data_IF_563626856734
#
_entry.id   IF_563626856734
#
_cell.length_a   1.000
_cell.length_b   1.000
_cell.length_c   1.000
_cell.angle_alpha   90.00
_cell.angle_beta   90.00
_cell.angle_gamma   90.00
#
_symmetry.space_group_name_H-M   'P 1'
#
loop_
_entity.id
_entity.type
_entity.pdbx_description
1 polymer ?
#
# COMPACT_ATOMS: atom_id res chain seq x y z
N UNK A 1 130.61 -171.87 6.06
CA UNK A 1 130.65 -170.78 6.82
C UNK A 1 130.24 -169.49 6.16
N UNK A 2 128.98 -169.39 5.81
CA UNK A 2 128.08 -169.21 6.51
C UNK A 2 127.32 -169.19 8.05
N UNK A 3 127.92 -167.80 8.21
CA UNK A 3 126.88 -167.36 10.09
C UNK A 3 127.69 -165.34 9.78
N UNK A 4 127.86 -165.30 8.42
CA UNK A 4 128.25 -163.73 8.30
C UNK A 4 126.89 -162.90 7.66
N UNK A 5 126.58 -163.76 6.89
CA UNK A 5 125.59 -162.98 5.90
C UNK A 5 124.05 -163.06 6.33
N UNK A 6 123.96 -163.73 6.76
CA UNK A 6 122.00 -163.33 7.73
C UNK A 6 122.27 -162.34 8.68
N UNK A 7 123.68 -162.79 10.01
CA UNK A 7 123.72 -160.99 10.34
C UNK A 7 123.92 -159.64 9.59
N UNK A 8 124.44 -159.53 8.41
CA UNK A 8 124.24 -158.31 8.10
C UNK A 8 123.40 -158.61 7.22
N UNK A 9 122.47 -159.34 6.97
CA UNK A 9 120.79 -159.03 6.51
C UNK A 9 119.95 -158.72 7.49
N UNK A 10 120.40 -159.33 8.51
CA UNK A 10 119.42 -159.04 9.67
C UNK A 10 119.42 -157.60 10.33
N UNK A 11 120.75 -156.81 10.18
CA UNK A 11 121.15 -155.71 10.61
C UNK A 11 120.86 -154.38 9.49
N UNK A 12 120.59 -154.90 8.03
CA UNK A 12 120.52 -153.82 6.85
C UNK A 12 118.44 -153.91 7.00
N UNK A 13 117.73 -154.90 7.82
CA UNK A 13 116.23 -155.11 7.80
C UNK A 13 115.69 -154.03 8.94
N UNK A 14 116.75 -154.40 9.67
CA UNK A 14 116.36 -153.32 11.21
C UNK A 14 117.13 -151.92 10.76
N UNK A 15 118.33 -151.61 10.49
CA UNK A 15 118.49 -150.07 9.54
C UNK A 15 117.46 -149.52 8.98
N UNK A 16 116.54 -150.41 8.56
CA UNK A 16 115.82 -149.93 7.09
C UNK A 16 114.28 -149.67 8.12
N UNK A 17 114.10 -150.89 8.60
CA UNK A 17 112.90 -150.48 9.61
C UNK A 17 112.68 -149.35 10.57
N UNK A 18 114.01 -149.39 11.26
CA UNK A 18 114.32 -147.89 12.10
C UNK A 18 114.34 -146.47 11.27
N UNK A 19 114.75 -146.82 9.98
CA UNK A 19 114.83 -145.70 8.64
C UNK A 19 113.32 -145.66 8.15
N UNK A 20 112.54 -146.37 8.41
CA UNK A 20 110.94 -146.39 8.14
C UNK A 20 110.28 -145.58 8.81
N UNK A 21 110.11 -146.45 9.84
CA UNK A 21 109.98 -145.92 11.45
C UNK A 21 109.48 -144.50 11.15
N UNK A 22 111.17 -144.19 11.31
CA UNK A 22 111.86 -142.48 11.07
C UNK A 22 110.91 -141.76 10.13
N UNK A 23 110.87 -142.36 9.20
CA UNK A 23 110.14 -141.92 7.98
C UNK A 23 108.66 -141.55 8.33
N UNK A 24 107.81 -142.47 8.78
CA UNK A 24 106.75 -142.50 9.23
C UNK A 24 106.41 -141.32 10.38
N UNK A 25 107.24 -141.43 11.47
CA UNK A 25 107.49 -140.34 12.13
C UNK A 25 107.06 -139.03 11.52
N UNK A 26 108.01 -138.87 10.92
CA UNK A 26 108.02 -137.31 9.84
C UNK A 26 106.89 -136.87 9.13
N UNK A 27 106.34 -138.21 8.68
CA UNK A 27 105.15 -138.26 8.20
C UNK A 27 103.58 -137.54 8.62
N UNK A 28 103.64 -138.59 10.28
CA UNK A 28 102.79 -138.05 10.93
C UNK A 28 103.20 -137.03 12.02
N UNK A 29 103.84 -136.33 12.22
CA UNK A 29 104.47 -135.41 12.91
C UNK A 29 104.09 -133.98 11.66
N UNK A 30 104.30 -134.22 10.62
CA UNK A 30 103.74 -133.28 8.97
C UNK A 30 102.26 -133.14 8.83
N UNK A 31 101.92 -134.54 9.55
CA UNK A 31 100.21 -134.48 9.05
C UNK A 31 99.71 -134.34 10.55
N UNK A 32 100.05 -133.70 11.72
CA UNK A 32 99.78 -133.44 12.69
C UNK A 32 99.89 -131.63 12.29
N UNK A 33 100.66 -131.44 12.01
CA UNK A 33 101.10 -129.90 11.66
C UNK A 33 100.18 -129.24 10.41
N UNK A 34 99.94 -129.97 9.73
CA UNK A 34 98.98 -129.80 8.45
C UNK A 34 97.41 -129.84 9.26
N UNK A 35 97.17 -130.52 9.77
CA UNK A 35 95.70 -130.43 10.69
C UNK A 35 95.50 -129.20 11.38
N UNK A 36 96.51 -129.02 12.63
CA UNK A 36 96.70 -127.66 12.89
C UNK A 36 96.65 -126.50 12.19
N UNK A 37 97.24 -126.69 10.75
CA UNK A 37 97.22 -125.61 9.49
C UNK A 37 95.76 -125.30 9.03
N UNK A 38 95.00 -126.72 8.98
CA UNK A 38 93.82 -126.63 8.31
C UNK A 38 92.59 -126.33 9.64
N UNK A 39 92.57 -126.68 11.02
CA UNK A 39 92.30 -125.99 11.78
C UNK A 39 92.49 -124.51 12.06
N UNK A 40 93.17 -123.83 11.84
CA UNK A 40 93.99 -122.15 12.04
C UNK A 40 92.95 -121.79 11.03
N UNK A 41 93.16 -122.39 9.33
CA UNK A 41 92.69 -121.92 8.09
C UNK A 41 90.49 -121.99 8.47
N UNK A 42 90.27 -123.22 8.76
CA UNK A 42 88.64 -123.26 9.08
C UNK A 42 88.22 -122.48 10.32
N UNK A 43 89.21 -122.07 11.08
CA UNK A 43 88.45 -121.01 12.14
C UNK A 43 89.20 -119.40 11.91
N UNK A 44 89.32 -118.99 10.84
CA UNK A 44 89.92 -117.59 10.02
C UNK A 44 88.62 -117.54 8.89
N UNK A 45 88.20 -118.98 8.33
CA UNK A 45 87.17 -118.88 7.19
C UNK A 45 85.64 -118.82 8.12
N UNK A 46 85.27 -118.79 9.24
CA UNK A 46 84.61 -119.05 10.00
C UNK A 46 84.53 -117.48 10.64
N UNK A 47 85.37 -116.84 11.00
CA UNK A 47 85.61 -115.50 11.31
C UNK A 47 85.32 -114.72 10.12
N UNK A 48 85.82 -114.84 9.56
CA UNK A 48 85.40 -114.16 7.42
C UNK A 48 84.04 -114.30 7.41
N UNK A 49 83.16 -115.64 7.55
CA UNK A 49 82.17 -115.72 7.36
C UNK A 49 81.11 -114.75 8.21
N UNK A 50 81.41 -114.63 9.57
CA UNK A 50 80.64 -114.10 10.86
C UNK A 50 80.71 -112.56 10.54
N UNK A 51 81.93 -111.54 9.77
CA UNK A 51 82.20 -110.72 9.34
C UNK A 51 81.34 -110.50 8.28
N UNK A 52 81.23 -111.54 7.14
CA UNK A 52 80.13 -110.91 6.05
C UNK A 52 79.24 -110.95 6.31
N UNK A 53 78.25 -111.58 6.77
CA UNK A 53 77.23 -111.65 7.53
C UNK A 53 76.76 -110.37 8.23
N UNK A 54 77.43 -110.07 9.32
CA UNK A 54 78.08 -108.57 9.79
C UNK A 54 77.77 -107.38 9.13
N UNK A 55 78.34 -107.56 7.90
CA UNK A 55 78.30 -106.67 6.54
C UNK A 55 76.90 -106.86 5.96
N UNK A 56 76.41 -107.49 6.04
CA UNK A 56 74.83 -107.72 4.98
C UNK A 56 73.77 -107.15 5.78
N UNK A 57 74.03 -107.65 7.05
CA UNK A 57 73.06 -107.16 7.79
C UNK A 57 73.16 -105.78 8.03
N UNK A 58 74.19 -105.09 8.25
CA UNK A 58 74.28 -103.58 7.93
C UNK A 58 74.03 -103.13 6.88
N UNK A 59 74.63 -103.42 5.50
CA UNK A 59 73.64 -103.42 4.44
C UNK A 59 72.50 -103.18 4.14
N UNK A 60 71.84 -104.00 4.69
CA UNK A 60 70.38 -104.14 4.78
C UNK A 60 69.25 -103.08 5.65
N UNK A 61 69.89 -102.67 6.60
CA UNK A 61 69.64 -101.49 7.23
C UNK A 61 69.76 -100.16 6.53
N UNK A 62 71.27 -100.06 5.66
CA UNK A 62 71.50 -99.02 5.05
C UNK A 62 70.58 -98.95 3.83
N UNK A 63 70.16 -99.81 3.22
CA UNK A 63 69.06 -99.75 2.52
C UNK A 63 67.90 -99.43 3.16
N UNK A 64 67.27 -100.08 3.94
CA UNK A 64 66.02 -99.48 4.50
C UNK A 64 65.81 -98.33 4.71
N UNK A 65 67.40 -97.60 5.38
CA UNK A 65 67.27 -96.38 5.71
C UNK A 65 67.30 -95.35 4.78
N UNK A 66 68.80 -95.56 3.67
CA UNK A 66 67.92 -95.02 2.41
C UNK A 66 66.72 -94.55 1.75
N UNK A 67 65.88 -95.82 1.22
CA UNK A 67 64.39 -95.63 1.10
C UNK A 67 63.51 -94.95 1.42
N UNK A 68 63.70 -95.12 3.20
CA UNK A 68 63.24 -94.02 4.54
C UNK A 68 63.74 -92.76 4.07
N UNK A 69 65.09 -92.17 3.29
CA UNK A 69 64.84 -90.75 3.45
C UNK A 69 64.41 -90.57 1.78
N UNK A 70 64.48 -91.49 0.80
CA UNK A 70 63.68 -91.25 -0.46
C UNK A 70 62.56 -90.83 -0.45
N UNK A 71 61.57 -91.71 0.57
CA UNK A 71 60.46 -91.35 0.64
C UNK A 71 60.33 -90.28 0.96
N UNK A 72 61.09 -89.51 1.98
CA UNK A 72 60.58 -88.38 2.84
C UNK A 72 61.04 -86.94 1.82
N UNK A 73 61.85 -87.52 0.97
CA UNK A 73 62.34 -86.66 -0.18
C UNK A 73 60.99 -86.59 -1.15
N UNK A 74 60.51 -87.42 -1.40
CA UNK A 74 59.23 -87.16 -2.27
C UNK A 74 57.67 -87.39 -2.14
N UNK A 75 58.00 -87.34 -0.33
CA UNK A 75 56.49 -86.36 0.43
C UNK A 75 56.69 -85.16 0.76
N UNK A 76 58.35 -84.58 0.68
CA UNK A 76 58.84 -83.34 0.57
C UNK A 76 58.46 -82.24 -0.38
N UNK A 77 59.23 -82.85 -1.76
CA UNK A 77 58.75 -82.40 -3.09
C UNK A 77 56.81 -82.05 -3.42
N UNK A 78 56.26 -83.29 -3.22
CA UNK A 78 54.76 -83.07 -3.51
C UNK A 78 54.17 -82.39 -2.48
N UNK A 79 54.78 -81.77 -1.42
CA UNK A 79 54.23 -80.55 -0.02
C UNK A 79 54.70 -79.22 -0.99
N UNK A 80 55.71 -79.51 -1.66
CA UNK A 80 56.19 -78.06 -1.95
C UNK A 80 55.50 -77.53 -3.34
N UNK A 81 55.69 -78.62 -4.50
CA UNK A 81 54.57 -78.46 -5.59
C UNK A 81 53.29 -77.76 -5.16
N UNK A 82 52.48 -78.63 -4.62
CA UNK A 82 51.44 -78.17 -3.84
C UNK A 82 51.22 -76.43 -3.31
N UNK A 83 52.43 -76.45 -2.16
CA UNK A 83 52.54 -74.98 -1.92
C UNK A 83 52.63 -73.80 -3.09
N UNK A 84 53.59 -74.19 -3.42
CA UNK A 84 53.61 -73.56 -4.77
C UNK A 84 52.35 -73.19 -6.22
N UNK A 85 51.29 -74.30 -6.41
CA UNK A 85 50.78 -74.32 -6.92
C UNK A 85 49.04 -73.47 -6.06
N UNK A 86 49.16 -73.08 -4.76
CA UNK A 86 48.52 -72.67 -4.09
C UNK A 86 48.86 -70.99 -4.35
N UNK A 87 50.38 -70.76 -4.33
CA UNK A 87 51.39 -69.58 -3.92
C UNK A 87 50.42 -68.99 -5.34
N UNK A 88 50.99 -69.49 -6.27
CA UNK A 88 50.68 -69.31 -7.84
C UNK A 88 48.94 -68.64 -7.60
N UNK A 89 48.25 -69.45 -7.69
CA UNK A 89 46.51 -69.59 -7.60
C UNK A 89 46.12 -67.68 -6.40
N UNK A 90 46.54 -67.58 -5.52
CA UNK A 90 46.69 -66.84 -4.82
C UNK A 90 46.93 -65.63 -4.94
N UNK A 91 48.84 -64.98 -6.56
CA UNK A 91 49.06 -64.39 -6.86
C UNK A 91 48.39 -63.94 -7.96
N UNK A 92 47.35 -64.91 -8.86
CA UNK A 92 46.92 -64.70 -10.22
C UNK A 92 45.57 -63.92 -9.27
N UNK A 93 45.07 -64.68 -8.25
CA UNK A 93 43.89 -63.76 -7.73
C UNK A 93 44.17 -62.15 -7.41
N UNK A 94 45.18 -61.88 -6.80
CA UNK A 94 45.83 -61.05 -6.47
C UNK A 94 45.87 -59.81 -7.73
N UNK A 95 46.44 -60.56 -8.44
CA UNK A 95 46.61 -59.60 -9.96
C UNK A 95 45.34 -59.48 -10.19
N UNK A 96 44.12 -60.15 -10.21
CA UNK A 96 42.99 -59.73 -11.06
C UNK A 96 42.23 -58.79 -10.25
N UNK A 97 42.17 -58.90 -8.70
CA UNK A 97 41.63 -57.64 -7.99
C UNK A 97 42.31 -56.49 -8.22
N UNK A 98 44.10 -56.26 -8.54
CA UNK A 98 44.62 -55.37 -8.76
C UNK A 98 44.14 -54.49 -9.91
N UNK A 99 43.93 -55.28 -11.43
CA UNK A 99 43.75 -54.79 -12.27
C UNK A 99 41.82 -54.03 -11.81
N UNK A 100 40.79 -54.90 -11.28
CA UNK A 100 39.63 -54.36 -11.13
C UNK A 100 39.32 -53.53 -10.47
N UNK A 101 40.32 -52.81 -9.30
CA UNK A 101 40.99 -51.80 -8.45
C UNK A 101 41.08 -50.58 -9.24
N UNK A 102 42.24 -50.51 -10.14
CA UNK A 102 42.93 -50.06 -10.71
C UNK A 102 41.60 -49.39 -12.38
N UNK A 103 40.78 -50.27 -12.86
CA UNK A 103 39.83 -49.85 -13.63
C UNK A 103 38.49 -49.15 -12.68
N UNK A 104 38.46 -49.68 -11.79
CA UNK A 104 37.56 -48.51 -10.44
C UNK A 104 37.94 -46.82 -10.13
N UNK A 105 38.99 -47.33 -9.80
CA UNK A 105 39.91 -45.67 -9.74
C UNK A 105 39.79 -44.86 -11.17
N UNK A 106 40.18 -45.69 -12.29
CA UNK A 106 40.11 -44.67 -13.47
C UNK A 106 38.31 -44.15 -13.57
N UNK A 107 37.39 -45.10 -13.45
CA UNK A 107 36.43 -44.84 -13.62
C UNK A 107 35.83 -43.69 -12.39
N UNK A 108 36.30 -43.60 -10.84
CA UNK A 108 36.01 -42.48 -10.34
C UNK A 108 36.58 -41.34 -10.90
N UNK A 109 38.20 -41.63 -11.23
CA UNK A 109 38.43 -40.06 -11.57
C UNK A 109 37.91 -39.44 -12.86
N UNK A 110 37.15 -40.00 -14.03
CA UNK A 110 36.22 -39.60 -14.89
C UNK A 110 35.01 -39.29 -14.13
N UNK A 111 34.41 -39.75 -13.46
CA UNK A 111 33.13 -39.07 -12.62
C UNK A 111 33.73 -37.68 -11.98
N UNK A 112 35.00 -37.42 -11.25
CA UNK A 112 34.88 -36.20 -10.69
C UNK A 112 35.68 -35.39 -11.65
N UNK A 113 36.67 -35.86 -12.77
CA UNK A 113 36.58 -34.56 -13.46
C UNK A 113 35.55 -34.02 -14.54
N UNK A 114 34.00 -35.10 -14.15
CA UNK A 114 33.29 -34.26 -14.64
C UNK A 114 32.20 -34.13 -13.28
N UNK A 115 32.29 -33.75 -12.69
CA UNK A 115 31.69 -33.19 -11.49
C UNK A 115 32.15 -31.90 -11.18
N UNK A 116 33.56 -31.68 -11.80
CA UNK A 116 34.67 -30.31 -11.22
C UNK A 116 34.11 -30.07 -12.64
N UNK A 117 34.07 -29.85 -13.69
CA UNK A 117 32.69 -29.60 -14.99
C UNK A 117 32.12 -29.06 -14.48
N UNK A 118 31.08 -29.89 -13.91
CA UNK A 118 29.76 -29.24 -13.56
C UNK A 118 29.49 -28.01 -12.26
N UNK A 119 30.60 -28.21 -11.23
CA UNK A 119 30.74 -26.99 -10.68
C UNK A 119 31.28 -26.11 -11.11
N UNK A 120 32.30 -25.43 -12.31
CA UNK A 120 33.00 -24.60 -12.95
C UNK A 120 31.14 -23.74 -14.10
N UNK A 121 30.37 -24.41 -14.04
CA UNK A 121 29.18 -23.96 -14.97
C UNK A 121 28.33 -23.55 -13.86
N UNK A 122 28.51 -23.96 -12.68
CA UNK A 122 27.66 -23.57 -11.82
C UNK A 122 28.29 -22.26 -11.13
N UNK A 123 29.32 -22.01 -11.28
CA UNK A 123 29.94 -21.00 -10.25
C UNK A 123 29.98 -20.00 -11.59
N UNK A 124 30.36 -20.21 -12.73
CA UNK A 124 30.09 -19.37 -13.33
C UNK A 124 28.51 -18.36 -13.68
N UNK A 125 27.22 -19.36 -13.14
CA UNK A 125 26.07 -18.71 -13.21
C UNK A 125 25.43 -18.63 -12.05
N UNK A 126 26.24 -18.44 -10.92
CA UNK A 126 26.28 -17.75 -9.42
C UNK A 126 26.80 -16.30 -10.06
N UNK A 127 27.51 -16.63 -10.69
CA UNK A 127 28.86 -15.20 -10.85
C UNK A 127 27.98 -14.22 -11.85
N UNK A 128 27.05 -14.74 -12.89
CA UNK A 128 26.25 -13.97 -13.70
C UNK A 128 25.11 -13.33 -12.85
N UNK A 129 24.36 -14.37 -12.04
CA UNK A 129 23.01 -14.06 -10.97
C UNK A 129 23.42 -12.95 -10.08
N UNK A 130 24.66 -13.42 -10.01
CA UNK A 130 24.95 -11.54 -8.53
C UNK A 130 25.49 -10.66 -9.28
N UNK A 131 25.42 -10.38 -10.30
CA UNK A 131 25.90 -9.16 -11.46
C UNK A 131 24.08 -8.81 -11.95
N UNK A 132 23.53 -9.43 -11.93
CA UNK A 132 22.08 -9.11 -12.24
C UNK A 132 21.17 -9.22 -11.30
N UNK A 133 21.28 -9.62 -10.34
CA UNK A 133 20.70 -9.14 -8.88
C UNK A 133 21.47 -7.51 -8.53
N UNK A 134 22.45 -7.36 -8.62
CA UNK A 134 23.28 -6.06 -8.48
C UNK A 134 22.67 -5.00 -9.49
N UNK A 135 22.36 -5.56 -10.89
CA UNK A 135 21.72 -4.05 -10.97
C UNK A 135 20.47 -4.40 -11.32
N UNK A 136 19.37 -5.33 -11.04
CA UNK A 136 18.55 -5.28 -10.35
C UNK A 136 17.54 -4.51 -9.28
N UNK A 137 18.76 -4.56 -8.60
CA UNK A 137 18.94 -2.95 -7.00
C UNK A 137 18.61 -2.22 -7.74
N UNK A 138 20.02 -1.84 -8.45
CA UNK A 138 19.88 -0.62 -8.86
C UNK A 138 19.35 0.36 -9.74
N UNK A 139 18.39 -0.71 -10.25
CA UNK A 139 17.05 -0.01 -11.01
C UNK A 139 15.82 0.47 -10.28
N UNK A 140 15.65 -0.63 -9.42
CA UNK A 140 14.62 -0.49 -8.34
C UNK A 140 15.07 0.67 -7.43
N UNK A 141 15.95 1.09 -6.94
CA UNK A 141 16.86 2.24 -5.93
C UNK A 141 16.24 3.22 -7.08
N UNK A 142 16.52 3.48 -8.37
CA UNK A 142 16.34 4.32 -9.48
C UNK A 142 14.72 4.83 -9.44
N UNK A 143 13.93 3.34 -10.07
CA UNK A 143 12.81 3.44 -10.25
C UNK A 143 12.04 4.71 -8.57
N UNK A 144 12.34 3.97 -7.49
CA UNK A 144 11.99 4.24 -6.10
C UNK A 144 12.20 5.98 -5.89
N UNK A 145 13.13 6.36 -6.24
CA UNK A 145 14.09 7.93 -6.18
C UNK A 145 12.74 8.22 -7.21
N UNK A 146 12.69 8.19 -8.43
CA UNK A 146 11.50 8.75 -8.90
C UNK A 146 10.57 8.76 -8.78
N UNK A 147 9.97 7.49 -8.43
CA UNK A 147 8.29 7.33 -7.86
C UNK A 147 8.08 8.61 -6.96
N UNK A 148 8.74 8.45 -5.81
CA UNK A 148 8.76 9.52 -4.73
C UNK A 148 9.03 10.91 -5.01
N UNK A 149 10.03 11.60 -5.62
CA UNK A 149 10.17 12.57 -6.38
C UNK A 149 9.00 13.05 -7.39
N UNK A 150 8.19 12.03 -7.94
CA UNK A 150 7.13 12.48 -8.49
C UNK A 150 5.61 12.57 -8.03
N UNK A 151 5.26 12.12 -6.65
CA UNK A 151 4.51 11.95 -5.95
C UNK A 151 4.59 12.94 -5.47
N UNK A 152 5.60 13.31 -4.52
CA UNK A 152 5.85 14.68 -3.71
C UNK A 152 5.99 15.77 -4.88
N UNK A 153 6.58 16.19 -5.92
CA UNK A 153 5.72 16.92 -7.19
C UNK A 153 4.65 17.32 -7.24
N UNK A 154 3.60 15.81 -7.75
CA UNK A 154 2.04 16.23 -7.70
C UNK A 154 1.07 16.58 -6.23
N UNK A 155 1.85 15.89 -5.25
CA UNK A 155 1.31 16.21 -3.96
C UNK A 155 1.73 18.06 -3.92
N UNK A 156 3.20 18.67 -3.59
CA UNK A 156 3.14 20.34 -3.77
C UNK A 156 2.59 20.98 -4.58
N UNK A 157 1.87 20.46 -6.18
CA UNK A 157 1.11 21.15 -6.74
C UNK A 157 -0.20 21.31 -6.55
N UNK A 158 -0.84 19.80 -5.84
CA UNK A 158 -2.05 19.93 -5.55
C UNK A 158 -2.24 20.92 -4.39
N UNK A 159 -1.58 20.73 -3.58
CA UNK A 159 -1.87 21.24 -2.28
C UNK A 159 -1.63 22.95 -2.54
N UNK A 160 -0.65 23.59 -3.88
CA UNK A 160 -0.74 25.00 -4.02
C UNK A 160 -2.63 25.24 -4.47
N UNK A 161 -2.71 24.25 -5.31
CA UNK A 161 -4.20 24.74 -5.75
C UNK A 161 -5.03 24.45 -4.76
N UNK A 162 -4.91 23.76 -3.76
CA UNK A 162 -5.99 23.60 -2.20
C UNK A 162 -6.15 25.03 -2.15
N UNK A 163 -4.39 25.45 -1.38
CA UNK A 163 -4.76 26.90 -1.03
C UNK A 163 -4.76 27.94 -1.74
N UNK A 164 -4.46 28.17 -3.15
CA UNK A 164 -5.15 28.98 -4.15
C UNK A 164 -6.93 29.35 -3.86
N UNK A 165 -7.53 27.68 -4.08
CA UNK A 165 -9.08 27.53 -4.10
C UNK A 165 -9.81 27.93 -2.43
N UNK A 166 -9.14 28.16 -1.21
CA UNK A 166 -9.07 27.96 0.01
C UNK A 166 -9.24 29.57 -0.22
N UNK A 167 -8.04 30.32 -0.49
CA UNK A 167 -8.30 32.13 -0.69
C UNK A 167 -9.24 32.61 -1.18
N UNK A 168 -9.77 31.89 -2.34
CA UNK A 168 -10.77 32.36 -3.24
C UNK A 168 -11.91 32.06 -2.82
N UNK A 169 -12.00 30.93 -1.80
CA UNK A 169 -13.64 30.57 -0.93
C UNK A 169 -13.32 32.37 0.33
N UNK A 170 -12.52 32.17 1.03
CA UNK A 170 -12.81 33.08 1.73
C UNK A 170 -12.93 34.46 1.36
N UNK A 171 -12.24 34.69 0.11
CA UNK A 171 -12.89 36.56 -0.73
C UNK A 171 -14.74 36.34 -0.80
N UNK A 172 -14.09 35.00 -1.21
CA UNK A 172 -15.66 35.07 -2.05
C UNK A 172 -17.29 35.26 -0.74
N UNK A 173 -16.80 34.50 0.50
CA UNK A 173 -17.45 34.66 1.59
C UNK A 173 -17.58 35.77 2.29
N UNK A 174 -16.20 36.76 1.99
CA UNK A 174 -16.28 38.01 2.80
C UNK A 174 -17.36 39.10 1.51
N UNK A 175 -17.21 38.71 0.13
CA UNK A 175 -17.80 39.35 -0.96
C UNK A 175 -19.42 39.18 -0.67
N UNK A 176 -19.74 37.70 -0.32
CA UNK A 176 -21.32 37.60 -0.03
C UNK A 176 -21.95 38.46 1.56
N UNK A 177 -20.85 38.70 2.09
CA UNK A 177 -21.20 39.31 2.97
C UNK A 177 -21.56 40.75 3.32
N UNK A 178 -20.55 41.33 2.74
CA UNK A 178 -20.90 42.77 1.78
C UNK A 178 -22.42 42.65 0.80
N UNK A 179 -22.16 41.71 0.12
CA UNK A 179 -23.16 42.03 -0.82
C UNK A 179 -24.51 41.91 0.41
N UNK A 180 -24.49 41.04 1.01
CA UNK A 180 -26.15 40.76 1.99
C UNK A 180 -26.34 42.12 2.64
N UNK A 181 -25.06 42.62 3.23
CA UNK A 181 -25.18 44.25 3.93
C UNK A 181 -25.78 45.14 3.07
N UNK A 182 -25.04 45.29 1.52
CA UNK A 182 -25.80 46.09 0.73
C UNK A 182 -27.26 45.82 0.48
N UNK A 183 -27.53 44.71 0.16
CA UNK A 183 -29.34 44.41 -0.09
C UNK A 183 -29.77 44.65 0.91
N UNK A 184 -29.78 44.80 2.03
CA UNK A 184 -30.30 44.90 3.49
C UNK A 184 -30.17 46.47 3.36
N UNK A 185 -29.41 47.31 3.36
CA UNK A 185 -29.41 48.98 2.87
C UNK A 185 -30.45 49.52 1.88
N UNK A 186 -30.17 48.51 0.67
CA UNK A 186 -31.16 48.83 -0.35
C UNK A 186 -32.59 48.52 -0.20
N UNK A 187 -32.93 47.27 0.55
CA UNK A 187 -34.20 47.23 1.45
C UNK A 187 -35.24 47.74 1.71
N UNK A 188 -34.06 49.04 3.02
CA UNK A 188 -34.52 49.39 3.85
C UNK A 188 -34.49 51.03 3.41
N UNK A 189 -34.13 51.05 2.53
CA UNK A 189 -33.99 52.19 1.60
C UNK A 189 -35.36 52.29 0.83
N UNK A 190 -35.79 51.16 -0.02
CA UNK A 190 -36.91 51.10 -0.71
C UNK A 190 -38.09 51.28 -0.14
N UNK A 191 -37.91 51.07 1.23
CA UNK A 191 -39.05 50.96 2.35
C UNK A 191 -39.38 52.53 2.52
N UNK A 192 -38.18 53.18 3.11
CA UNK A 192 -38.18 54.32 3.40
C UNK A 192 -39.17 55.10 1.74
N UNK A 193 -38.12 54.59 0.82
CA UNK A 193 -38.90 55.56 -0.10
C UNK A 193 -40.19 55.29 -0.66
N UNK A 194 -40.71 54.56 -0.39
CA UNK A 194 -42.59 53.73 -0.31
C UNK A 194 -43.04 54.74 0.21
N UNK A 195 -42.42 54.73 1.63
CA UNK A 195 -43.28 55.52 2.83
C UNK A 195 -43.24 56.92 2.11
N UNK A 196 -42.57 57.47 1.92
CA UNK A 196 -41.90 59.01 1.78
C UNK A 196 -43.01 58.99 0.32
N UNK A 197 -43.08 58.36 -0.85
CA UNK A 197 -43.94 58.25 -1.96
C UNK A 197 -45.91 58.16 -1.11
N UNK A 198 -46.19 57.23 -0.84
CA UNK A 198 -47.13 57.55 0.07
C UNK A 198 -47.76 58.68 0.46
N UNK A 199 -47.23 59.64 1.50
CA UNK A 199 -47.22 60.71 2.21
C UNK A 199 -47.34 62.02 1.04
N UNK A 200 -46.43 61.74 0.35
CA UNK A 200 -46.65 62.77 -1.33
C UNK A 200 -47.75 62.52 -1.95
N UNK A 201 -48.22 61.51 -2.56
CA UNK A 201 -49.26 61.41 -3.35
C UNK A 201 -50.17 61.25 -2.47
N UNK A 202 -50.75 61.06 -1.95
CA UNK A 202 -52.05 60.17 -0.93
C UNK A 202 -52.29 61.73 0.70
N UNK A 203 -51.51 61.78 1.23
CA UNK A 203 -51.68 62.39 2.51
C UNK A 203 -51.62 63.61 2.13
N UNK A 204 -50.47 64.24 1.75
CA UNK A 204 -50.47 65.66 1.57
C UNK A 204 -51.61 66.26 0.78
N UNK A 205 -51.91 65.70 -0.76
CA UNK A 205 -53.11 66.43 -1.53
C UNK A 205 -54.29 66.27 -0.91
N UNK A 206 -54.69 65.13 -0.32
CA UNK A 206 -56.12 65.20 0.59
C UNK A 206 -56.09 65.76 2.06
N UNK A 207 -55.31 65.81 2.68
CA UNK A 207 -55.11 67.24 3.05
C UNK A 207 -55.66 68.55 2.71
N UNK A 208 -54.50 69.16 1.62
CA UNK A 208 -55.05 69.91 1.18
C UNK A 208 -55.97 70.42 0.09
N UNK A 209 -56.31 69.35 -0.16
CA UNK A 209 -57.51 69.37 -0.66
C UNK A 209 -58.67 69.36 0.42
N UNK A 210 -58.66 69.29 1.02
CA UNK A 210 -59.90 68.96 2.49
C UNK A 210 -59.95 69.98 2.85
N UNK A 211 -58.74 70.96 3.03
CA UNK A 211 -58.40 72.05 3.59
C UNK A 211 -59.08 73.08 2.74
N UNK A 212 -58.48 72.82 1.00
CA UNK A 212 -59.57 73.84 -0.06
C UNK A 212 -61.09 73.66 -0.24
N UNK A 213 -61.72 72.23 0.20
CA UNK A 213 -63.01 72.25 -0.20
C UNK A 213 -63.39 72.97 1.29
N UNK A 214 -63.02 73.07 3.02
CA UNK A 214 -63.65 73.69 3.64
C UNK A 214 -63.22 75.12 3.23
N UNK A 215 -62.67 75.68 2.89
CA UNK A 215 -62.58 76.96 1.89
C UNK A 215 -63.48 77.42 1.27
N UNK A 216 -63.54 76.63 0.30
CA UNK A 216 -64.27 76.73 -1.33
C UNK A 216 -66.09 76.67 -0.26
N UNK A 217 -66.34 75.53 0.57
CA UNK A 217 -68.05 76.49 1.56
C UNK A 217 -68.20 77.13 2.12
N UNK A 218 -67.02 76.92 2.90
CA UNK A 218 -67.11 78.97 3.79
C UNK A 218 -67.26 80.18 2.73
N UNK A 219 -66.91 79.90 1.44
CA UNK A 219 -66.62 81.02 0.83
C UNK A 219 -68.10 80.88 -0.12
N UNK A 220 -68.58 79.96 -0.29
CA UNK A 220 -69.94 79.88 -0.79
C UNK A 220 -71.22 80.40 -0.38
N UNK A 221 -70.78 79.83 1.16
CA UNK A 221 -72.12 80.68 2.67
C UNK A 221 -71.91 81.75 2.33
N UNK A 222 -70.63 82.51 2.31
CA UNK A 222 -70.22 83.90 2.66
C UNK A 222 -71.10 84.54 1.32
N UNK A 223 -70.99 84.36 -0.08
CA UNK A 223 -71.65 84.43 -1.11
C UNK A 223 -73.39 84.52 -1.33
N UNK A 224 -73.52 82.77 -0.86
CA UNK A 224 -75.11 82.98 -0.43
C UNK A 224 -75.74 84.04 0.37
N UNK A 225 -75.62 84.36 1.47
CA UNK A 225 -75.53 85.27 2.59
C UNK A 225 -74.88 86.59 2.07
N UNK A 226 -73.93 87.41 0.71
CA UNK A 226 -73.57 88.41 0.37
C UNK A 226 -74.94 88.48 -0.63
N UNK A 227 -75.32 87.69 -1.19
CA UNK A 227 -76.46 87.95 -2.45
C UNK A 227 -77.66 88.04 -1.51
N UNK A 228 -77.58 87.52 -0.60
CA UNK A 228 -79.06 87.38 -0.04
C UNK A 228 -79.21 89.04 0.92
N UNK A 229 -78.13 89.38 1.23
CA UNK A 229 -77.89 90.67 1.38
C UNK A 229 -77.81 91.65 0.32
N UNK A 230 -77.61 91.58 -0.68
CA UNK A 230 -77.36 92.69 -1.56
C UNK A 230 -78.96 92.53 -2.23
N UNK A 231 -79.59 91.45 -2.09
CA UNK A 231 -81.04 91.72 -2.97
C UNK A 231 -81.80 92.49 -2.02
N UNK A 232 -81.78 91.92 -0.55
CA UNK A 232 -82.42 92.43 0.62
C UNK A 232 -82.05 94.17 0.63
N UNK A 233 -81.16 94.26 0.70
CA UNK A 233 -80.73 95.67 0.25
C UNK A 233 -81.17 96.97 -0.94
N UNK A 234 -81.18 96.26 -2.12
CA UNK A 234 -82.01 96.34 -3.22
C UNK A 234 -83.39 96.46 -3.26
N UNK A 235 -84.18 95.33 -2.53
CA UNK A 235 -85.50 95.50 -1.92
C UNK A 235 -85.95 96.50 -1.27
N UNK A 236 -84.70 97.11 -0.22
CA UNK A 236 -85.18 98.36 0.83
C UNK A 236 -84.72 99.85 -0.37
N UNK A 237 -83.93 99.75 -1.14
CA UNK A 237 -83.44 100.74 -2.05
C UNK A 237 -85.15 100.83 -3.07
N UNK A 238 -85.45 99.74 -3.50
CA UNK A 238 -86.78 99.88 -4.28
C UNK A 238 -87.89 100.44 -3.36
N UNK A 239 -88.42 99.81 -2.41
CA UNK A 239 -89.11 100.37 -1.39
C UNK A 239 -89.22 102.01 -0.47
N UNK A 240 -88.06 102.42 -0.36
CA UNK A 240 -87.75 103.61 -0.28
C UNK A 240 -87.88 104.80 -1.03
N UNK A 241 -87.46 104.50 -2.45
CA UNK A 241 -87.64 104.97 -3.66
C UNK A 241 -89.22 105.19 -4.06
N UNK A 242 -90.23 104.44 -3.83
CA UNK A 242 -91.14 104.34 -4.15
C UNK A 242 -92.06 105.12 -3.01
N UNK A 243 -91.54 106.14 -1.55
CA UNK A 243 -91.52 106.54 -0.88
C UNK A 243 -92.51 108.02 -1.92
N UNK A 244 -94.00 108.23 -1.93
CA UNK A 244 -93.99 109.53 -2.02
C UNK A 244 -93.68 111.07 -1.69
N UNK A 245 -93.20 111.69 -2.48
CA UNK A 245 -92.82 113.13 -2.37
C UNK A 245 -93.89 113.90 -1.81
N UNK A 246 -93.57 114.55 -0.56
CA UNK A 246 -94.31 115.73 -0.31
C UNK A 246 -94.89 116.66 -1.43
N UNK A 247 -95.92 116.92 -2.04
CA UNK A 247 -96.37 117.55 -3.35
C UNK A 247 -96.95 118.74 -2.18
N UNK A 248 -97.34 119.17 -1.07
CA UNK A 248 -98.62 119.95 -0.46
C UNK A 248 -98.04 120.78 0.79
N UNK A 249 -97.31 122.18 0.50
CA UNK A 249 -96.73 122.94 0.90
C UNK A 249 -97.61 123.05 2.49
N UNK A 250 -96.75 123.19 3.67
CA UNK A 250 -97.11 123.10 5.06
C UNK A 250 -97.30 121.76 5.72
N UNK A 251 -97.81 121.04 5.00
CA UNK A 251 -98.54 119.72 5.40
C UNK A 251 -97.64 118.74 5.55
N UNK A 252 -97.56 118.10 6.64
CA UNK A 252 -97.17 116.23 7.10
C UNK A 252 -97.68 115.72 6.15
N UNK A 253 -96.71 114.95 5.47
CA UNK A 253 -96.88 113.46 4.71
C UNK A 253 -96.44 112.26 5.24
N UNK A 254 -97.44 111.27 5.57
CA UNK A 254 -96.62 109.72 5.93
C UNK A 254 -96.87 109.06 3.94
N UNK A 255 -96.37 108.01 3.98
CA UNK A 255 -95.94 107.03 3.24
C UNK A 255 -95.71 105.81 3.06
N UNK A 256 -96.28 104.70 2.66
CA UNK A 256 -95.70 103.59 2.97
C UNK A 256 -95.63 102.90 1.39
N UNK A 257 -94.61 102.23 1.32
CA UNK A 257 -94.51 101.70 -0.16
C UNK A 257 -93.89 100.15 0.35
N UNK A 258 -93.78 99.22 -1.02
CA UNK A 258 -93.38 98.12 -0.83
C UNK A 258 -92.20 98.07 -2.14
N UNK A 259 -91.38 97.02 -1.74
CA UNK A 259 -90.02 96.93 -2.94
C UNK A 259 -89.72 95.72 -3.16
N UNK A 260 -89.22 94.50 -4.10
CA UNK A 260 -88.81 93.62 -4.05
C UNK A 260 -87.86 93.79 -5.16
N UNK A 261 -86.83 92.79 -4.77
CA UNK A 261 -85.80 92.53 -5.26
C UNK A 261 -85.45 91.38 -5.90
N UNK A 262 -85.15 90.33 -6.62
CA UNK A 262 -84.60 88.95 -6.43
C UNK A 262 -85.83 88.33 -5.87
N UNK A 263 -85.23 87.35 -4.97
CA UNK A 263 -86.48 86.37 -4.01
C UNK A 263 -86.72 87.01 -3.02
N UNK A 264 -85.92 88.62 -2.98
CA UNK A 264 -86.31 89.28 -1.49
C UNK A 264 -87.16 90.41 -1.36
N UNK A 265 -88.19 90.65 -0.63
CA UNK A 265 -89.34 91.58 -0.36
C UNK A 265 -89.42 92.54 0.54
N UNK A 266 -89.45 93.49 0.74
CA UNK A 266 -89.17 94.69 1.61
C UNK A 266 -90.36 96.48 1.72
N UNK A 267 -90.79 96.57 2.84
CA UNK A 267 -91.76 97.42 3.69
C UNK A 267 -91.19 98.44 3.91
N UNK A 268 -91.21 99.99 2.84
CA UNK A 268 -90.85 101.39 3.81
C UNK A 268 -91.94 101.64 4.05
N UNK A 269 -91.82 102.74 5.18
CA UNK A 269 -92.29 103.59 5.78
C UNK A 269 -91.76 105.12 5.49
N UNK A 270 -92.40 105.77 5.21
CA UNK A 270 -91.42 107.33 5.01
C UNK A 270 -92.37 108.85 5.40
N UNK A 271 -92.04 109.76 5.70
CA UNK A 271 -92.42 110.46 6.54
C UNK A 271 -91.52 111.41 5.49
N UNK A 272 -92.67 113.00 5.50
CA UNK A 272 -92.22 114.10 4.69
C UNK A 272 -92.93 115.30 5.02
N UNK A 273 -91.68 116.25 4.97
CA UNK A 273 -92.73 117.92 5.12
C UNK A 273 -91.69 118.85 4.02
N UNK A 274 -92.70 119.24 3.50
CA UNK A 274 -92.40 120.25 2.58
C UNK A 274 -92.30 121.70 3.26
N UNK A 275 -91.45 122.72 3.61
CA UNK A 275 -91.61 123.24 4.67
C UNK A 275 -92.25 124.84 3.69
N UNK A 276 -91.77 125.14 2.72
CA UNK A 276 -91.75 125.64 1.68
C UNK A 276 -92.04 125.42 0.42
N UNK A 277 -92.61 126.17 -1.68
CA UNK A 277 -92.32 125.76 -2.75
C UNK A 277 -91.43 125.22 -2.79
N UNK A 278 -89.99 125.98 -2.32
CA UNK A 278 -88.60 125.27 -2.98
C UNK A 278 -87.70 124.51 -2.02
N UNK A 279 -88.81 124.23 -0.70
CA UNK A 279 -87.65 123.43 0.49
C UNK A 279 -88.31 122.26 1.01
N UNK A 280 -88.05 121.01 0.57
CA UNK A 280 -88.80 119.57 0.75
C UNK A 280 -87.60 118.93 1.97
N UNK A 281 -88.30 118.33 2.82
CA UNK A 281 -87.01 117.04 3.61
C UNK A 281 -88.34 115.83 3.55
N UNK A 282 -87.59 114.88 3.86
CA UNK A 282 -88.72 113.18 3.67
C UNK A 282 -87.00 112.53 4.05
N UNK A 283 -88.00 111.83 5.09
CA UNK A 283 -86.95 110.26 5.68
C UNK A 283 -87.96 109.29 5.68
N UNK A 284 -86.78 108.41 5.31
CA UNK A 284 -87.62 107.06 5.12
C UNK A 284 -86.60 105.75 5.92
N UNK A 285 -87.51 104.79 6.40
CA UNK A 285 -87.15 103.75 6.95
C UNK A 285 -87.60 102.33 6.21
N UNK A 286 -86.78 101.48 5.85
CA UNK A 286 -87.60 100.17 4.96
C UNK A 286 -86.54 99.15 5.93
N UNK A 287 -87.60 98.02 6.43
CA UNK A 287 -87.31 96.20 6.52
C UNK A 287 -87.43 95.55 5.84
N UNK A 288 -86.42 94.63 5.45
CA UNK A 288 -86.90 93.29 4.90
C UNK A 288 -88.08 92.26 5.51
N UNK A 289 -88.58 91.36 5.24
CA UNK A 289 -89.00 90.40 5.15
C UNK A 289 -88.58 88.82 5.13
N UNK A 290 -88.01 88.63 6.32
CA UNK A 290 -87.17 87.39 5.87
C UNK A 290 -86.05 87.17 7.29
N UNK A 291 -85.99 86.04 7.30
CA UNK A 291 -84.92 85.35 8.82
C UNK A 291 -83.76 85.98 9.68
N UNK A 292 -83.87 87.28 8.32
CA UNK A 292 -81.98 87.95 8.84
C UNK A 292 -82.98 89.31 8.42
N UNK A 293 -83.96 90.05 9.13
CA UNK A 293 -83.95 91.29 8.70
C UNK A 293 -83.29 92.43 9.04
N UNK A 294 -82.80 92.78 7.54
CA UNK A 294 -82.12 94.10 7.53
C UNK A 294 -82.84 95.76 7.60
N UNK A 295 -82.48 96.47 8.32
CA UNK A 295 -82.92 97.82 8.26
C UNK A 295 -82.21 98.72 7.59
N UNK A 296 -82.87 99.37 6.52
CA UNK A 296 -82.28 100.46 5.89
C UNK A 296 -83.08 102.12 6.19
N UNK A 297 -82.59 102.86 6.06
CA UNK A 297 -83.02 104.04 6.46
C UNK A 297 -82.57 105.22 5.41
N UNK A 298 -82.86 106.46 5.17
CA UNK A 298 -82.51 107.46 4.19
C UNK A 298 -82.94 109.02 4.48
N UNK A 299 -82.55 109.21 4.48
CA UNK A 299 -83.02 111.14 4.96
C UNK A 299 -82.14 112.19 3.35
N UNK A 300 -83.59 112.67 2.70
CA UNK A 300 -83.07 113.32 1.43
C UNK A 300 -83.65 114.72 1.82
N UNK A 301 -83.08 115.83 1.27
CA UNK A 301 -83.41 117.05 1.59
C UNK A 301 -83.36 117.94 -0.19
N UNK A 302 -84.52 118.58 -0.20
CA UNK A 302 -84.71 118.40 -1.90
C UNK A 302 -84.84 120.24 -1.94
N UNK A 303 -83.70 121.13 -2.75
CA UNK A 303 -84.13 122.58 -2.68
C UNK A 303 -84.47 123.03 -4.44
N UNK A 304 -85.39 123.56 -4.36
CA UNK A 304 -85.60 123.49 -5.82
C UNK A 304 -85.59 125.34 -6.34
N UNK A 305 -84.81 125.79 -6.75
CA UNK A 305 -84.18 127.55 -7.03
C UNK A 305 -85.19 128.08 -8.33
#
# INVERSE_FOLDING_TARGET
MSNLADLWIIQQVDKRFNTANGEIKKVADKAADQDKKDKEVRAAVKKSIEFINAHEDRLNVHETNILGVVDRQNATESKLATAFQITQREFDKANANIKTNNDSVKNLKKSIDSTNDGLKKVGNVVAQNKKDIERAVELVDKKQKATDAHIKAEFDKTNAKVQANKTKTEANETALKTNKTAIDKNTAGVAANKAAIDKLVLDNPTQQIGQLNSRVDALDTRVNAFETQLNQSMATQAALSGLFQPYNVGKFNLSAAYGAYGNQGAVALGAGYRATEKLAIKGGAAVTSGKKSKATYNIAVNYEF
#
